data_IF_142517179968
#
_entry.id   IF_142517179968
#
_cell.length_a   1.000
_cell.length_b   1.000
_cell.length_c   1.000
_cell.angle_alpha   90.00
_cell.angle_beta   90.00
_cell.angle_gamma   90.00
#
_symmetry.space_group_name_H-M   'P 1'
#
loop_
_entity.id
_entity.type
_entity.pdbx_description
1 polymer ?
#
# COMPACT_ATOMS: atom_id res chain seq x y z
N UNK A 1 -35.70 -32.62 5.29
CA UNK A 1 -34.45 -32.56 5.54
C UNK A 1 -33.50 -33.00 4.20
N UNK A 2 -32.56 -31.68 3.76
CA UNK A 2 -31.60 -31.87 3.05
C UNK A 2 -30.24 -32.77 3.16
N UNK A 3 -29.74 -33.72 3.00
CA UNK A 3 -28.70 -34.40 3.13
C UNK A 3 -27.51 -32.79 2.95
N UNK A 4 -26.74 -33.22 4.23
CA UNK A 4 -25.57 -32.61 3.55
C UNK A 4 -24.38 -33.42 2.70
N UNK A 5 -24.60 -32.60 1.27
CA UNK A 5 -23.12 -32.88 0.14
C UNK A 5 -22.60 -33.36 0.78
N UNK A 6 -21.36 -34.59 1.15
CA UNK A 6 -20.36 -34.61 1.01
C UNK A 6 -19.26 -33.31 0.24
N UNK A 7 -18.18 -32.81 1.38
CA UNK A 7 -17.28 -31.81 0.28
C UNK A 7 -16.48 -32.27 -0.86
N UNK A 8 -16.26 -31.94 -1.91
CA UNK A 8 -16.11 -33.04 -3.32
C UNK A 8 -14.33 -32.61 -3.22
N UNK A 9 -13.66 -33.11 -1.84
CA UNK A 9 -12.67 -34.00 -1.35
C UNK A 9 -12.04 -35.14 -2.37
N UNK A 10 -12.92 -35.94 -2.59
CA UNK A 10 -12.52 -37.44 -3.33
C UNK A 10 -12.09 -36.90 -4.66
N UNK A 11 -12.29 -35.82 -5.23
CA UNK A 11 -12.00 -35.30 -6.87
C UNK A 11 -10.21 -34.52 -6.83
N UNK A 12 -9.99 -34.13 -5.59
CA UNK A 12 -8.80 -33.61 -5.64
C UNK A 12 -8.08 -34.00 -5.87
N UNK A 13 -7.30 -34.79 -6.75
CA UNK A 13 -5.96 -35.45 -7.05
C UNK A 13 -4.45 -34.87 -7.49
N UNK A 14 -4.74 -32.97 -7.52
CA UNK A 14 -3.50 -32.23 -8.14
C UNK A 14 -3.60 -31.15 -7.38
N UNK A 15 -2.62 -30.34 -6.84
CA UNK A 15 -2.97 -28.74 -6.42
C UNK A 15 -3.54 -28.36 -7.22
N UNK A 16 -3.26 -28.05 -8.47
CA UNK A 16 -4.44 -27.20 -9.64
C UNK A 16 -6.14 -27.01 -8.87
N UNK A 17 -6.00 -28.62 -8.87
CA UNK A 17 -7.68 -28.51 -8.51
C UNK A 17 -8.07 -27.83 -6.94
N UNK A 18 -7.26 -27.88 -6.39
CA UNK A 18 -7.74 -27.47 -4.89
C UNK A 18 -8.24 -25.83 -4.79
N UNK A 19 -8.05 -25.32 -5.95
CA UNK A 19 -7.95 -23.83 -6.34
C UNK A 19 -9.43 -23.88 -6.47
N UNK A 20 -9.74 -24.38 -7.30
CA UNK A 20 -11.00 -24.53 -7.88
C UNK A 20 -12.33 -25.17 -7.33
N UNK A 21 -11.87 -26.10 -6.26
CA UNK A 21 -12.94 -26.17 -5.24
C UNK A 21 -13.54 -25.36 -4.25
N UNK A 22 -14.63 -25.07 -4.74
CA UNK A 22 -15.72 -24.20 -3.20
C UNK A 22 -15.57 -24.87 -2.47
N UNK A 23 -14.18 -24.20 -1.42
CA UNK A 23 -14.24 -25.07 -0.26
C UNK A 23 -13.78 -24.08 1.05
N UNK A 24 -13.37 -23.99 2.19
CA UNK A 24 -12.81 -22.98 2.98
C UNK A 24 -11.25 -23.02 2.65
N UNK A 25 -10.69 -21.83 2.93
CA UNK A 25 -9.10 -21.93 2.38
C UNK A 25 -8.21 -22.62 3.36
N UNK A 26 -8.80 -22.65 4.54
CA UNK A 26 -7.68 -23.54 5.65
C UNK A 26 -8.03 -24.82 5.47
N UNK A 27 -9.35 -25.52 4.09
CA UNK A 27 -9.58 -26.55 4.11
C UNK A 27 -8.57 -27.08 2.81
N UNK A 28 -8.60 -25.82 1.68
CA UNK A 28 -7.19 -25.80 0.79
C UNK A 28 -6.04 -26.41 1.18
N UNK A 29 -5.95 -25.43 2.01
CA UNK A 29 -4.37 -25.68 2.59
C UNK A 29 -4.22 -27.21 3.26
N UNK A 30 -5.26 -27.74 3.88
CA UNK A 30 -5.19 -29.08 4.74
C UNK A 30 -4.66 -29.91 3.30
N UNK A 31 -5.38 -29.76 2.87
CA UNK A 31 -5.70 -30.75 1.36
C UNK A 31 -4.12 -30.62 0.48
N UNK A 32 -3.59 -29.66 0.76
CA UNK A 32 -2.30 -29.44 -0.07
C UNK A 32 -1.59 -29.46 0.49
N UNK A 33 -1.27 -29.95 1.82
CA UNK A 33 -0.69 -30.53 2.83
C UNK A 33 -0.99 -32.14 2.64
N UNK A 34 -1.63 -32.59 2.65
CA UNK A 34 -2.11 -34.00 2.70
C UNK A 34 -1.55 -34.89 1.06
N UNK A 35 -1.40 -33.93 -0.05
CA UNK A 35 -0.50 -33.85 -1.30
C UNK A 35 0.60 -33.85 -1.11
N UNK A 36 1.42 -33.43 -0.69
CA UNK A 36 2.95 -32.96 -0.30
C UNK A 36 3.19 -34.36 0.45
N UNK A 37 2.57 -34.78 1.59
CA UNK A 37 3.05 -35.52 2.45
C UNK A 37 2.93 -37.23 1.46
N UNK A 38 2.19 -37.53 0.61
CA UNK A 38 1.92 -38.52 -0.42
C UNK A 38 3.32 -38.61 -1.70
N UNK A 39 3.59 -37.52 -1.82
CA UNK A 39 4.51 -37.42 -2.51
C UNK A 39 4.03 -37.07 -4.25
N UNK A 40 3.00 -36.86 -4.38
CA UNK A 40 2.35 -37.20 -5.84
C UNK A 40 2.18 -35.92 -6.69
N UNK A 41 3.13 -34.81 -6.30
CA UNK A 41 3.27 -33.23 -6.07
C UNK A 41 4.38 -33.16 -6.45
N UNK A 42 4.51 -32.25 -7.83
CA UNK A 42 6.04 -31.44 -8.13
C UNK A 42 5.97 -30.19 -6.95
N UNK A 43 7.28 -29.58 -6.91
CA UNK A 43 7.55 -28.67 -6.24
C UNK A 43 6.83 -26.96 -6.90
N UNK A 44 6.80 -27.03 -8.57
CA UNK A 44 6.54 -26.02 -9.10
C UNK A 44 4.91 -26.02 -8.63
N UNK A 45 3.89 -27.22 -8.61
CA UNK A 45 2.42 -27.01 -8.83
C UNK A 45 2.52 -26.44 -7.27
N UNK A 46 3.02 -27.23 -6.33
CA UNK A 46 2.53 -27.23 -4.74
C UNK A 46 2.75 -25.28 -4.77
N UNK A 47 4.06 -24.84 -5.44
CA UNK A 47 4.40 -23.31 -5.11
C UNK A 47 3.23 -22.39 -6.13
N UNK A 48 3.14 -22.44 -7.11
CA UNK A 48 2.53 -22.08 -7.92
C UNK A 48 0.72 -22.20 -6.96
N UNK A 49 0.37 -23.21 -6.30
CA UNK A 49 -1.12 -23.39 -5.48
C UNK A 49 -0.99 -22.29 -4.54
N UNK A 50 0.21 -22.43 -3.63
CA UNK A 50 0.06 -21.65 -2.62
C UNK A 50 0.40 -20.56 -2.68
N UNK A 51 0.93 -19.64 -3.84
CA UNK A 51 1.08 -18.65 -4.21
C UNK A 51 -0.75 -17.95 -4.78
N UNK A 52 -1.39 -19.01 -5.31
CA UNK A 52 -2.39 -18.44 -5.81
C UNK A 52 -3.52 -18.60 -4.25
N UNK A 53 -3.54 -19.54 -3.61
CA UNK A 53 -4.12 -19.35 -2.57
C UNK A 53 -4.16 -17.84 -1.97
N UNK A 54 -2.89 -17.72 -1.41
CA UNK A 54 -2.68 -16.10 -1.26
C UNK A 54 -3.06 -15.46 -1.63
N UNK A 55 -2.86 -15.13 -2.80
CA UNK A 55 -4.06 -13.97 -3.72
C UNK A 55 -5.26 -14.22 -4.07
N UNK A 56 -5.86 -15.18 -3.95
CA UNK A 56 -7.30 -15.76 -4.05
C UNK A 56 -7.76 -15.51 -5.64
N UNK A 57 -6.52 -16.15 -6.73
CA UNK A 57 -6.66 -16.23 -7.75
C UNK A 57 -5.27 -16.84 -8.68
N UNK A 58 -5.55 -16.57 -9.81
CA UNK A 58 -4.12 -16.53 -10.88
C UNK A 58 -2.62 -15.49 -10.67
N UNK A 59 -1.53 -16.43 -9.90
CA UNK A 59 -0.34 -15.66 -9.48
C UNK A 59 0.29 -15.22 -10.44
N UNK A 60 -0.15 -13.47 -10.56
CA UNK A 60 0.91 -12.88 -11.33
C UNK A 60 1.69 -12.28 -10.88
N UNK A 61 3.33 -11.92 -11.04
CA UNK A 61 3.98 -10.69 -9.98
C UNK A 61 3.98 -9.26 -10.42
N UNK A 62 2.90 -9.11 -11.49
CA UNK A 62 3.01 -7.63 -11.84
C UNK A 62 1.19 -7.37 -12.25
N UNK A 63 0.44 -8.48 -11.84
CA UNK A 63 -0.77 -7.94 -11.94
C UNK A 63 -1.19 -8.55 -10.89
N UNK A 64 -1.43 -9.76 -10.04
CA UNK A 64 -2.02 -10.09 -8.76
C UNK A 64 -0.95 -10.95 -8.21
N UNK A 65 -0.23 -10.16 -6.98
CA UNK A 65 0.90 -10.73 -5.86
C UNK A 65 0.23 -9.90 -4.44
N UNK A 66 -0.92 -9.36 -4.78
CA UNK A 66 -1.28 -9.04 -3.17
C UNK A 66 -2.32 -9.96 -2.45
N UNK A 67 -2.12 -9.96 -1.33
CA UNK A 67 -2.39 -11.21 -0.39
C UNK A 67 -3.04 -10.57 -0.03
N UNK A 68 -4.93 -11.45 0.04
CA UNK A 68 -6.27 -11.08 -0.03
C UNK A 68 -6.58 -11.34 1.21
N UNK A 69 -6.33 -12.15 2.05
CA UNK A 69 -6.56 -12.87 3.13
C UNK A 69 -4.95 -12.71 4.04
N UNK A 70 -5.17 -11.98 5.09
CA UNK A 70 -3.85 -12.31 5.97
C UNK A 70 -3.82 -13.22 6.95
N UNK A 71 -4.74 -14.37 6.97
CA UNK A 71 -5.14 -15.52 7.93
C UNK A 71 -4.38 -16.68 6.80
N UNK A 72 -4.37 -16.21 5.86
CA UNK A 72 -3.61 -17.37 5.03
C UNK A 72 -2.14 -17.92 4.68
N UNK A 73 -1.81 -16.41 5.74
CA UNK A 73 -0.10 -16.87 5.98
C UNK A 73 0.06 -17.42 6.93
N UNK A 74 -0.74 -17.86 7.67
CA UNK A 74 -0.75 -18.92 8.58
C UNK A 74 -0.38 -20.27 8.23
N UNK A 75 -2.01 -20.70 7.41
CA UNK A 75 -1.70 -21.57 6.57
C UNK A 75 -0.64 -22.00 5.80
N UNK A 76 0.11 -21.01 5.31
CA UNK A 76 0.99 -20.97 4.56
C UNK A 76 2.09 -21.78 5.63
N UNK A 77 2.92 -21.03 6.93
CA UNK A 77 3.58 -21.45 7.40
C UNK A 77 3.33 -22.55 8.31
N UNK A 78 2.38 -23.13 8.28
CA UNK A 78 1.27 -24.82 8.63
C UNK A 78 2.21 -25.79 7.40
N UNK A 79 1.95 -25.56 6.22
CA UNK A 79 2.35 -26.24 4.46
C UNK A 79 3.60 -26.14 4.74
N UNK A 80 4.26 -25.13 5.36
CA UNK A 80 5.63 -25.08 4.76
C UNK A 80 6.52 -25.98 5.90
N UNK A 81 6.38 -26.38 7.21
CA UNK A 81 6.47 -27.26 8.30
C UNK A 81 6.57 -28.73 7.61
N UNK A 82 5.64 -29.44 6.64
CA UNK A 82 5.35 -30.50 5.71
C UNK A 82 6.20 -30.18 4.61
N UNK A 83 6.77 -29.46 4.07
CA UNK A 83 7.96 -28.99 3.11
C UNK A 83 9.15 -29.75 3.59
N UNK A 84 10.32 -30.01 2.31
CA UNK A 84 11.20 -30.33 2.53
C UNK A 84 12.33 -29.34 2.08
N UNK A 85 13.37 -28.92 2.20
CA UNK A 85 13.83 -27.50 2.32
C UNK A 85 14.11 -26.57 1.11
N UNK A 86 13.83 -27.61 -0.37
CA UNK A 86 14.82 -26.79 -1.76
C UNK A 86 13.07 -26.17 -1.82
N UNK A 87 11.89 -26.94 -1.47
CA UNK A 87 10.44 -26.52 -1.99
C UNK A 87 10.10 -25.77 -1.27
N UNK A 88 10.51 -25.05 0.70
CA UNK A 88 10.72 -24.40 1.41
C UNK A 88 11.33 -23.03 0.91
N UNK A 89 12.51 -23.40 0.09
CA UNK A 89 13.31 -21.87 -0.03
C UNK A 89 12.41 -22.01 -1.54
N UNK A 90 11.86 -22.32 -2.40
CA UNK A 90 11.20 -21.87 -3.75
C UNK A 90 9.93 -20.90 -2.98
N UNK A 91 9.39 -21.52 -2.28
CA UNK A 91 8.06 -20.92 -1.58
C UNK A 91 8.69 -19.07 -1.37
N UNK A 92 9.56 -18.96 -0.30
CA UNK A 92 10.37 -18.39 0.54
C UNK A 92 11.00 -17.24 -0.51
N UNK A 93 11.70 -17.70 -1.52
CA UNK A 93 12.54 -16.80 -2.59
C UNK A 93 11.34 -15.63 -3.26
N UNK A 94 9.94 -16.69 -3.33
CA UNK A 94 8.75 -15.88 -4.48
C UNK A 94 8.46 -14.78 -3.24
N UNK A 95 7.96 -15.28 -2.22
CA UNK A 95 7.55 -14.15 -0.96
C UNK A 95 8.26 -13.64 -0.37
N UNK A 96 9.58 -13.28 -0.64
CA UNK A 96 10.92 -12.02 -0.87
C UNK A 96 10.14 -11.23 -1.62
N UNK A 97 10.17 -11.69 -2.79
CA UNK A 97 9.65 -11.00 -4.19
C UNK A 97 8.82 -10.02 -3.99
N UNK A 98 7.29 -10.30 -3.61
CA UNK A 98 5.94 -9.64 -3.41
C UNK A 98 6.30 -8.90 -2.15
N UNK A 99 7.28 -9.24 -1.24
CA UNK A 99 7.01 -8.14 0.24
C UNK A 99 7.66 -7.25 -0.29
N UNK A 100 8.95 -7.20 -1.15
CA UNK A 100 9.85 -5.72 -0.93
C UNK A 100 8.65 -5.22 -2.51
N UNK A 101 7.80 -5.84 -3.21
CA UNK A 101 7.22 -5.30 -4.22
C UNK A 101 6.02 -4.55 -3.80
N UNK A 102 5.33 -4.95 -2.42
CA UNK A 102 4.03 -4.62 -1.70
C UNK A 102 3.90 -4.29 -0.29
N UNK A 103 3.58 -2.63 -0.04
CA UNK A 103 3.49 -2.77 1.52
C UNK A 103 2.33 -2.84 1.86
N UNK A 104 1.18 -3.22 1.11
CA UNK A 104 -0.23 -4.28 1.46
C UNK A 104 0.19 -5.54 2.30
N UNK A 105 1.28 -6.22 1.43
CA UNK A 105 1.83 -7.72 1.89
C UNK A 105 2.76 -7.72 3.20
N UNK A 106 3.24 -6.16 2.85
CA UNK A 106 4.20 -6.28 4.79
C UNK A 106 2.89 -6.18 5.68
N UNK A 107 2.52 -5.30 5.43
CA UNK A 107 0.85 -4.85 6.32
C UNK A 107 0.37 -6.15 6.71
N UNK A 108 0.06 -6.85 5.76
CA UNK A 108 -1.00 -8.61 5.88
C UNK A 108 0.29 -9.54 7.12
N UNK A 109 1.51 -8.95 6.62
CA UNK A 109 2.64 -9.90 7.25
C UNK A 109 2.46 -9.56 8.96
N UNK A 110 2.32 -7.97 9.09
CA UNK A 110 2.65 -7.41 10.92
C UNK A 110 1.19 -8.02 11.13
N UNK A 111 0.29 -7.88 10.66
CA UNK A 111 -1.29 -8.46 10.95
C UNK A 111 -1.13 -9.80 11.61
N UNK A 112 -0.48 -10.64 10.88
CA UNK A 112 -0.05 -12.09 11.68
C UNK A 112 0.43 -12.27 12.63
N UNK A 113 1.81 -11.41 12.67
CA UNK A 113 3.10 -11.18 13.64
C UNK A 113 3.99 -11.89 12.90
N UNK A 114 4.39 -12.25 11.63
CA UNK A 114 5.40 -13.10 10.93
C UNK A 114 6.60 -12.83 11.59
N UNK A 115 7.03 -11.80 11.75
CA UNK A 115 8.41 -11.81 12.89
C UNK A 115 8.62 -12.74 13.26
N UNK A 116 7.13 -13.17 14.17
CA UNK A 116 7.97 -13.84 15.51
C UNK A 116 7.42 -15.43 14.70
N UNK A 117 6.30 -15.44 13.96
CA UNK A 117 6.71 -17.13 13.61
C UNK A 117 7.88 -17.76 12.87
N UNK A 118 8.43 -16.74 11.94
CA UNK A 118 9.71 -16.66 11.27
C UNK A 118 11.07 -17.26 12.34
N UNK A 119 10.81 -16.16 13.40
CA UNK A 119 12.16 -16.03 14.64
C UNK A 119 11.60 -17.97 15.63
N UNK A 120 10.63 -18.66 15.27
CA UNK A 120 10.28 -19.29 15.90
C UNK A 120 11.17 -21.20 15.34
N UNK A 121 10.98 -20.76 13.60
CA UNK A 121 11.13 -21.65 12.98
C UNK A 121 12.75 -21.79 13.00
N UNK A 122 13.13 -20.27 12.74
CA UNK A 122 14.47 -20.20 12.52
C UNK A 122 15.75 -21.27 12.97
N UNK A 123 15.47 -21.70 14.05
CA UNK A 123 16.50 -22.91 14.67
C UNK A 123 17.07 -24.06 14.69
N UNK A 124 15.28 -24.33 13.96
CA UNK A 124 15.28 -25.62 12.94
C UNK A 124 15.57 -25.67 11.50
N UNK A 125 15.72 -24.66 10.86
CA UNK A 125 15.62 -24.67 9.54
C UNK A 125 17.10 -25.36 8.95
N UNK A 126 16.98 -25.48 7.86
CA UNK A 126 18.54 -25.39 7.06
C UNK A 126 19.31 -24.84 6.42
N UNK A 127 20.55 -24.02 6.24
CA UNK A 127 21.60 -23.51 6.33
C UNK A 127 20.63 -22.52 5.24
N UNK A 128 19.85 -22.85 4.04
CA UNK A 128 19.38 -22.21 2.44
C UNK A 128 18.36 -21.55 2.98
N UNK A 129 17.29 -22.25 3.86
CA UNK A 129 16.22 -21.53 4.39
C UNK A 129 16.25 -20.57 5.35
N UNK A 130 17.41 -20.90 6.42
CA UNK A 130 17.48 -19.85 7.23
C UNK A 130 17.82 -18.82 6.41
N UNK A 131 19.07 -18.50 5.49
CA UNK A 131 19.23 -17.33 5.30
C UNK A 131 18.49 -16.66 4.84
N UNK A 132 17.03 -17.40 3.57
CA UNK A 132 15.82 -16.86 3.05
C UNK A 132 14.84 -16.41 4.51
N UNK A 133 15.00 -17.07 5.69
CA UNK A 133 14.02 -16.35 6.95
C UNK A 133 14.73 -15.27 7.48
N UNK A 134 16.09 -15.57 7.36
CA UNK A 134 16.76 -13.63 8.17
C UNK A 134 16.59 -12.43 7.08
N UNK A 135 16.36 -12.56 5.54
CA UNK A 135 16.30 -12.28 4.22
C UNK A 135 14.46 -11.58 4.81
N UNK A 136 13.44 -12.33 5.11
CA UNK A 136 12.44 -11.99 5.58
C UNK A 136 12.19 -11.63 6.67
N UNK A 137 13.03 -11.48 7.41
CA UNK A 137 13.13 -10.70 8.78
C UNK A 137 13.39 -9.63 8.47
N UNK A 138 14.70 -8.96 7.61
CA UNK A 138 15.18 -7.89 7.22
C UNK A 138 14.11 -6.60 6.69
N UNK A 139 13.85 -7.67 5.57
CA UNK A 139 12.85 -7.05 5.16
C UNK A 139 11.38 -6.39 5.87
N UNK A 140 11.02 -7.51 6.83
CA UNK A 140 10.17 -6.82 7.42
C UNK A 140 10.16 -6.23 8.52
N UNK A 141 11.40 -6.51 8.77
CA UNK A 141 12.03 -5.37 10.66
C UNK A 141 11.94 -3.83 9.88
N UNK A 142 12.74 -3.58 8.80
CA UNK A 142 12.66 -2.47 8.03
C UNK A 142 11.15 -1.80 7.97
N UNK A 143 10.47 -2.25 7.47
CA UNK A 143 8.89 -1.83 7.43
C UNK A 143 8.25 -1.80 8.45
N UNK A 144 8.51 -2.32 9.17
CA UNK A 144 7.96 -2.10 11.01
C UNK A 144 8.13 -3.48 11.80
N UNK A 145 8.07 -2.87 12.87
CA UNK A 145 8.76 -3.94 13.91
C UNK A 145 7.94 -3.57 15.71
N UNK A 146 7.53 -4.41 16.25
CA UNK A 146 7.00 -4.07 17.63
C UNK A 146 8.05 -4.54 18.83
N UNK A 147 7.82 -3.71 20.18
CA UNK A 147 8.76 -3.74 21.32
C UNK A 147 8.82 -5.27 21.24
N UNK A 148 7.82 -6.03 21.36
CA UNK A 148 7.41 -7.58 21.31
C UNK A 148 8.31 -8.40 20.32
N UNK A 149 8.58 -7.63 19.13
CA UNK A 149 9.30 -8.99 18.34
C UNK A 149 10.59 -8.09 18.10
N UNK A 150 10.94 -6.82 18.38
CA UNK A 150 11.87 -6.24 18.66
C UNK A 150 12.96 -7.12 19.88
N UNK A 151 12.23 -7.40 21.03
CA UNK A 151 12.62 -8.11 22.37
C UNK A 151 12.63 -9.63 21.81
N UNK A 152 12.15 -10.34 21.00
CA UNK A 152 12.21 -11.49 20.54
C UNK A 152 13.25 -11.67 19.80
N UNK A 153 13.83 -10.88 18.71
CA UNK A 153 14.94 -11.02 17.89
C UNK A 153 16.34 -10.53 18.49
N UNK A 154 16.17 -10.08 19.86
CA UNK A 154 17.32 -10.18 21.00
C UNK A 154 17.43 -11.27 21.53
N UNK A 155 16.07 -11.76 21.80
CA UNK A 155 16.04 -12.91 22.61
C UNK A 155 16.83 -14.66 21.61
N UNK A 156 16.71 -13.75 20.58
CA UNK A 156 17.12 -15.51 19.51
C UNK A 156 18.54 -15.19 19.66
N UNK A 157 19.17 -14.21 19.66
CA UNK A 157 20.92 -13.64 19.86
C UNK A 157 21.34 -13.72 21.13
N UNK A 158 20.52 -14.31 22.23
CA UNK A 158 21.16 -14.30 23.46
C UNK A 158 22.25 -15.47 23.54
N UNK A 159 23.04 -15.09 24.09
CA UNK A 159 23.74 -16.34 24.38
C UNK A 159 23.80 -17.03 25.83
N UNK A 160 24.11 -18.28 25.72
CA UNK A 160 23.71 -19.52 25.99
C UNK A 160 25.07 -20.22 27.00
N UNK A 161 25.47 -20.24 28.21
CA UNK A 161 26.51 -20.81 28.57
C UNK A 161 27.67 -20.39 27.68
N UNK A 162 27.73 -19.37 27.79
CA UNK A 162 28.64 -18.38 26.71
C UNK A 162 28.55 -18.76 25.32
N UNK A 163 27.83 -19.36 24.63
CA UNK A 163 27.90 -19.40 23.01
C UNK A 163 26.99 -18.66 22.80
N UNK A 164 26.71 -18.36 21.28
CA UNK A 164 25.88 -17.37 20.90
C UNK A 164 25.07 -18.60 19.89
N UNK A 165 23.97 -18.47 20.00
CA UNK A 165 23.19 -19.39 18.68
C UNK A 165 23.77 -19.26 16.87
N UNK A 166 23.48 -20.04 16.49
CA UNK A 166 24.03 -20.40 15.07
C UNK A 166 24.08 -19.08 14.32
N UNK A 167 22.84 -18.83 13.77
CA UNK A 167 22.61 -17.33 13.10
C UNK A 167 22.49 -15.82 13.80
N UNK A 168 23.53 -15.88 14.85
CA UNK A 168 23.30 -14.78 15.91
C UNK A 168 24.01 -13.88 14.67
N UNK A 169 25.20 -13.83 14.27
CA UNK A 169 25.80 -12.80 13.78
C UNK A 169 24.99 -12.56 12.50
N UNK A 170 24.50 -13.47 11.70
CA UNK A 170 23.44 -13.03 10.73
C UNK A 170 22.27 -12.21 11.05
N UNK A 171 21.81 -12.17 12.22
CA UNK A 171 20.71 -11.63 13.13
C UNK A 171 21.01 -10.10 13.13
N UNK A 172 22.29 -9.88 13.19
CA UNK A 172 22.40 -8.71 13.83
C UNK A 172 22.68 -7.61 11.77
N UNK A 173 22.69 -8.60 11.27
CA UNK A 173 22.86 -7.89 9.73
C UNK A 173 20.98 -7.28 9.54
N UNK A 174 19.97 -7.36 10.33
CA UNK A 174 18.95 -7.26 10.53
C UNK A 174 18.29 -6.43 11.16
N UNK A 175 19.78 -6.35 11.98
CA UNK A 175 19.13 -4.57 13.11
C UNK A 175 19.63 -3.37 12.27
N UNK A 176 20.92 -3.62 11.30
CA UNK A 176 21.46 -3.04 10.74
C UNK A 176 20.75 -2.19 9.65
N UNK A 177 19.37 -3.57 8.98
CA UNK A 177 18.42 -2.85 8.22
C UNK A 177 17.57 -2.05 8.46
N UNK A 178 17.13 -2.51 9.58
CA UNK A 178 16.06 -1.51 10.26
C UNK A 178 16.05 -0.16 10.08
N UNK A 179 16.70 0.54 10.11
CA UNK A 179 16.78 2.24 10.06
C UNK A 179 16.91 2.64 8.45
N UNK A 180 17.41 1.57 7.67
CA UNK A 180 16.75 2.01 6.39
C UNK A 180 15.40 1.77 5.34
N UNK A 181 14.78 2.73 6.52
CA UNK A 181 13.26 2.60 6.22
C UNK A 181 13.12 4.07 4.87
N UNK A 182 12.47 3.91 3.95
CA UNK A 182 11.78 4.05 3.12
C UNK A 182 10.34 5.20 3.19
N UNK A 183 10.45 6.88 3.77
CA UNK A 183 9.59 7.08 3.76
C UNK A 183 8.99 8.01 5.38
N UNK A 184 8.17 8.52 5.11
CA UNK A 184 7.90 8.39 6.37
C UNK A 184 7.31 7.73 7.74
N UNK A 185 7.44 8.03 9.23
CA UNK A 185 7.41 6.78 9.79
C UNK A 185 5.95 6.30 10.20
N UNK A 186 5.03 7.76 10.10
CA UNK A 186 3.48 7.37 9.83
C UNK A 186 2.85 7.76 8.85
N UNK A 187 1.70 7.29 8.26
CA UNK A 187 1.48 7.71 7.33
C UNK A 187 -0.17 6.97 7.40
N UNK A 188 -1.06 7.24 6.39
CA UNK A 188 -2.51 7.09 6.11
C UNK A 188 -2.48 6.13 5.25
N UNK A 189 -2.68 4.54 4.97
CA UNK A 189 -2.83 3.94 4.14
C UNK A 189 -4.20 3.64 3.69
N UNK A 190 -3.92 3.70 2.23
CA UNK A 190 -5.53 4.14 1.71
C UNK A 190 -5.42 2.36 0.41
N UNK A 191 -5.85 1.39 0.78
CA UNK A 191 -6.28 0.24 0.27
C UNK A 191 -6.37 0.25 -1.43
N UNK A 192 -7.39 0.83 -1.40
CA UNK A 192 -8.15 1.03 -2.90
C UNK A 192 -9.32 0.54 -3.31
N UNK A 193 -10.02 0.00 -2.00
CA UNK A 193 -10.90 -0.45 -1.96
C UNK A 193 -12.53 0.20 -1.76
N UNK A 194 -13.12 0.08 -2.61
CA UNK A 194 -14.60 1.33 -1.84
C UNK A 194 -15.25 1.57 -0.70
N UNK A 195 -15.26 3.03 -0.45
CA UNK A 195 -15.54 3.37 0.71
C UNK A 195 -13.73 3.83 1.52
N UNK A 196 -12.80 3.73 0.76
CA UNK A 196 -11.63 3.90 1.36
C UNK A 196 -11.12 5.65 1.36
N UNK A 197 -11.32 6.92 2.19
CA UNK A 197 -11.33 8.01 2.30
C UNK A 197 -11.07 8.41 3.72
N UNK A 198 -10.41 9.86 3.69
CA UNK A 198 -10.82 11.12 4.77
C UNK A 198 -11.65 11.83 4.64
N UNK A 199 -12.96 11.36 5.06
CA UNK A 199 -13.78 12.57 5.19
C UNK A 199 -14.10 14.04 6.24
N UNK A 200 -13.49 14.68 5.38
CA UNK A 200 -13.55 16.15 6.67
C UNK A 200 -14.73 17.07 6.70
N UNK A 201 -14.99 17.35 7.75
CA UNK A 201 -15.94 17.89 8.37
C UNK A 201 -16.40 19.19 7.73
N UNK A 202 -17.85 19.20 7.08
CA UNK A 202 -18.28 20.84 6.35
C UNK A 202 -17.59 22.03 6.92
N UNK A 203 -16.78 22.92 5.81
CA UNK A 203 -16.60 24.10 5.76
C UNK A 203 -17.72 25.45 5.72
N UNK A 204 -17.79 26.21 6.35
CA UNK A 204 -18.54 27.21 6.29
C UNK A 204 -18.51 28.32 5.33
N UNK A 205 -17.12 28.14 5.08
CA UNK A 205 -16.37 29.32 4.10
C UNK A 205 -14.95 28.44 3.28
N UNK A 206 -14.61 29.17 2.29
CA UNK A 206 -13.23 28.83 1.39
C UNK A 206 -12.17 29.53 1.11
N UNK A 207 -11.41 29.90 1.83
CA UNK A 207 -10.56 31.07 1.83
C UNK A 207 -10.32 31.67 0.10
N UNK A 208 -10.73 32.01 -0.21
CA UNK A 208 -10.85 32.54 -2.03
C UNK A 208 -9.91 33.84 -2.36
N UNK A 209 -9.77 34.78 -1.36
CA UNK A 209 -9.35 35.73 -0.93
C UNK A 209 -8.04 36.38 -1.25
N UNK A 210 -7.12 35.46 0.07
CA UNK A 210 -5.50 34.97 0.10
C UNK A 210 -4.88 33.77 -0.88
N UNK A 211 -5.56 33.17 -1.81
CA UNK A 211 -5.42 31.96 -2.25
C UNK A 211 -5.46 30.64 -0.84
N UNK A 212 -4.69 29.55 -1.48
CA UNK A 212 -4.79 28.67 -0.47
C UNK A 212 -3.75 27.77 -1.20
N UNK A 213 -3.58 27.13 -0.04
CA UNK A 213 -2.35 25.63 -0.36
C UNK A 213 -3.00 24.39 -0.06
N UNK A 214 -3.05 23.29 -0.86
CA UNK A 214 -2.63 21.88 -0.37
C UNK A 214 -1.56 21.65 -0.52
N UNK A 215 -0.62 20.47 0.69
CA UNK A 215 0.46 19.79 0.56
C UNK A 215 0.16 18.28 1.36
N UNK A 216 1.26 17.49 0.60
CA UNK A 216 1.60 16.27 1.69
C UNK A 216 2.31 15.75 0.61
N UNK A 217 2.68 14.87 1.22
CA UNK A 217 3.60 13.66 0.57
C UNK A 217 2.36 12.20 0.66
N UNK A 218 2.93 11.75 -0.69
CA UNK A 218 2.40 10.90 -1.13
C UNK A 218 2.60 9.65 -2.11
N UNK A 219 2.51 8.17 -1.58
CA UNK A 219 3.26 7.53 -2.86
C UNK A 219 1.94 6.85 -3.25
N UNK A 220 1.56 6.52 -4.88
CA UNK A 220 0.75 5.64 -5.78
C UNK A 220 1.42 4.28 -5.43
N UNK A 221 0.01 3.89 -5.16
CA UNK A 221 0.31 1.84 -5.29
C UNK A 221 -0.63 1.36 -5.99
N UNK A 222 -0.84 1.56 -7.45
CA UNK A 222 -2.21 0.99 -8.10
C UNK A 222 -1.69 -0.69 -7.51
N UNK A 223 -3.37 -1.23 -7.94
CA UNK A 223 -3.26 -3.12 -7.94
C UNK A 223 -3.05 -3.40 -8.80
N UNK A 224 -3.35 -2.82 -10.31
CA UNK A 224 -2.91 -3.64 -11.13
C UNK A 224 -2.39 -2.50 -12.05
N UNK A 225 -1.51 -2.65 -13.65
CA UNK A 225 -0.94 -1.64 -14.21
C UNK A 225 -2.14 -1.68 -15.39
N UNK A 226 -3.10 -2.94 -15.62
CA UNK A 226 -4.03 -2.98 -16.57
C UNK A 226 -5.16 -1.66 -16.22
N UNK A 227 -5.81 -1.33 -14.71
CA UNK A 227 -6.78 -0.34 -15.12
C UNK A 227 -6.73 1.08 -14.72
N UNK A 228 -5.24 1.22 -14.56
CA UNK A 228 -4.67 2.33 -15.04
C UNK A 228 -5.20 3.59 -15.69
N UNK A 229 -5.57 3.17 -16.94
CA UNK A 229 -6.14 4.21 -17.78
C UNK A 229 -8.00 4.78 -17.72
N UNK A 230 -8.42 3.53 -16.80
CA UNK A 230 -9.93 4.00 -16.23
C UNK A 230 -9.91 4.52 -15.61
N UNK A 231 -9.13 4.66 -14.20
CA UNK A 231 -8.95 4.66 -12.59
C UNK A 231 -9.12 5.93 -13.41
N UNK A 232 -9.64 6.80 -11.95
CA UNK A 232 -9.36 8.21 -11.21
C UNK A 232 -8.93 8.50 -10.24
N UNK A 233 -8.05 8.19 -9.26
CA UNK A 233 -7.90 7.80 -8.59
C UNK A 233 -8.15 9.47 -7.83
N UNK A 234 -8.73 10.15 -6.84
CA UNK A 234 -8.76 11.53 -6.44
C UNK A 234 -7.80 11.43 -5.20
N UNK A 235 -6.91 12.58 -5.41
CA UNK A 235 -5.60 12.80 -4.20
C UNK A 235 -6.77 13.93 -3.27
N UNK A 236 -7.67 14.88 -3.64
CA UNK A 236 -8.48 15.47 -3.24
C UNK A 236 -9.81 15.47 -3.86
N UNK A 237 -10.44 15.71 -2.93
CA UNK A 237 -11.87 16.78 -3.86
C UNK A 237 -12.62 17.36 -2.83
N UNK A 238 -12.46 19.06 -2.58
CA UNK A 238 -13.16 19.67 -1.91
C UNK A 238 -14.48 20.44 -2.30
N UNK A 239 -15.41 19.65 -2.43
CA UNK A 239 -16.89 20.16 -3.17
C UNK A 239 -17.91 20.87 -1.97
N UNK A 240 -18.65 21.83 -2.56
CA UNK A 240 -19.87 22.17 -2.30
C UNK A 240 -21.05 20.85 -2.70
N UNK A 241 -22.18 20.50 -1.62
CA UNK A 241 -23.52 20.05 -2.26
C UNK A 241 -24.18 20.02 -3.83
N UNK A 242 -23.67 20.97 -4.49
CA UNK A 242 -23.97 21.40 -5.74
C UNK A 242 -22.98 21.71 -6.70
N UNK A 243 -22.15 20.68 -6.11
CA UNK A 243 -20.85 20.22 -6.93
C UNK A 243 -19.42 21.16 -7.64
N UNK A 244 -20.18 22.19 -6.95
CA UNK A 244 -18.93 23.54 -7.61
C UNK A 244 -17.49 23.52 -5.85
N UNK A 245 -16.52 23.68 -6.40
CA UNK A 245 -15.42 23.44 -6.00
C UNK A 245 -14.17 23.14 -6.92
N UNK A 246 -12.93 22.59 -5.78
CA UNK A 246 -11.72 21.96 -6.47
C UNK A 246 -11.77 20.87 -6.62
N UNK A 247 -10.37 19.74 -7.13
CA UNK A 247 -10.45 18.84 -7.16
C UNK A 247 -9.19 18.13 -8.05
N UNK A 248 -8.62 17.49 -7.09
CA UNK A 248 -7.37 16.74 -8.11
C UNK A 248 -7.15 15.24 -8.14
N UNK A 249 -6.99 14.73 -8.95
CA UNK A 249 -7.06 13.79 -9.27
C UNK A 249 -6.31 13.06 -10.71
N UNK A 250 -5.49 11.26 -10.73
CA UNK A 250 -4.44 11.08 -11.31
C UNK A 250 -5.50 10.98 -12.42
N UNK A 251 -4.84 10.61 -13.62
CA UNK A 251 -5.11 9.83 -14.65
C UNK A 251 -3.59 9.42 -15.59
N UNK A 252 -4.06 8.06 -15.83
CA UNK A 252 -2.13 7.73 -15.73
C UNK A 252 -1.63 8.35 -14.62
N UNK A 253 -0.58 8.31 -14.66
CA UNK A 253 0.28 8.64 -14.19
C UNK A 253 0.74 10.39 -13.72
N UNK A 254 -0.42 11.27 -14.14
CA UNK A 254 -0.33 12.51 -14.36
C UNK A 254 -1.55 13.14 -12.94
N UNK A 255 -1.31 14.25 -13.04
CA UNK A 255 -2.22 15.02 -12.17
C UNK A 255 -2.73 15.59 -12.39
N UNK A 256 -4.33 16.00 -12.70
CA UNK A 256 -5.12 16.85 -13.38
C UNK A 256 -6.07 17.53 -12.05
N UNK A 257 -5.89 18.89 -12.07
CA UNK A 257 -6.32 19.75 -11.33
C UNK A 257 -7.22 19.98 -12.15
N UNK A 258 -9.08 20.66 -11.62
CA UNK A 258 -10.41 20.59 -11.80
C UNK A 258 -10.91 21.75 -10.82
N UNK A 259 -11.14 22.82 -11.59
CA UNK A 259 -11.76 24.24 -10.59
C UNK A 259 -14.09 24.16 -11.27
N UNK A 260 -14.53 23.81 -10.67
CA UNK A 260 -16.03 23.26 -11.12
C UNK A 260 -16.48 24.99 -10.42
N UNK A 261 -16.82 26.12 -10.69
CA UNK A 261 -17.86 27.54 -10.87
C UNK A 261 -19.15 27.05 -10.89
N UNK A 262 -19.42 26.24 -11.90
CA UNK A 262 -20.78 25.59 -12.20
C UNK A 262 -21.10 24.03 -12.31
N UNK A 263 -21.90 23.09 -11.76
CA UNK A 263 -22.01 21.92 -11.89
C UNK A 263 -21.75 21.51 -13.41
N UNK A 264 -20.51 20.47 -13.51
CA UNK A 264 -20.13 20.13 -15.42
C UNK A 264 -19.42 20.86 -15.85
N UNK A 265 -19.40 22.18 -15.37
CA UNK A 265 -18.47 23.55 -15.92
C UNK A 265 -17.52 23.76 -15.64
N UNK A 266 -16.58 23.83 -16.35
CA UNK A 266 -14.80 24.32 -14.98
C UNK A 266 -13.91 24.16 -16.13
N UNK A 267 -12.63 24.71 -15.27
CA UNK A 267 -11.12 24.20 -15.94
C UNK A 267 -10.63 23.25 -15.34
N UNK A 268 -9.86 22.75 -15.74
CA UNK A 268 -9.05 21.55 -15.92
C UNK A 268 -7.78 21.86 -16.32
N UNK A 269 -6.63 21.56 -15.88
CA UNK A 269 -5.20 21.34 -15.97
C UNK A 269 -4.71 20.05 -16.07
N UNK A 270 -3.85 19.47 -16.92
CA UNK A 270 -3.20 18.49 -16.62
C UNK A 270 -1.96 18.58 -16.47
N UNK A 271 -1.11 18.48 -15.18
CA UNK A 271 0.26 18.83 -14.52
C UNK A 271 1.35 17.73 -15.11
N UNK A 272 2.29 18.52 -16.39
CA UNK A 272 3.67 18.14 -16.87
C UNK A 272 4.67 17.20 -16.29
N UNK A 273 4.25 16.56 -15.19
CA UNK A 273 5.17 15.72 -14.55
C UNK A 273 4.25 14.70 -14.11
N UNK A 274 4.69 13.17 -14.85
CA UNK A 274 4.73 11.62 -14.45
C UNK A 274 5.41 11.27 -13.17
N UNK A 275 4.25 11.17 -12.70
CA UNK A 275 4.40 10.18 -10.85
C UNK A 275 4.76 8.96 -11.41
N UNK A 276 6.34 7.95 -11.18
CA UNK A 276 6.15 6.88 -10.98
C UNK A 276 5.62 6.36 -9.68
N UNK A 277 4.88 5.02 -10.18
CA UNK A 277 4.11 4.29 -9.13
C UNK A 277 5.63 3.87 -8.06
N UNK A 278 4.95 3.60 -6.79
CA UNK A 278 5.60 3.05 -5.83
C UNK A 278 6.82 3.84 -5.10
N UNK A 279 6.96 5.16 -5.61
CA UNK A 279 7.57 6.19 -5.08
C UNK A 279 7.07 7.26 -4.17
N UNK A 280 8.12 7.66 -3.56
CA UNK A 280 7.43 9.02 -2.33
C UNK A 280 7.11 10.63 -3.53
N UNK A 281 6.99 11.06 -3.01
CA UNK A 281 6.53 12.15 -3.84
C UNK A 281 6.24 13.69 -2.72
N UNK A 282 6.73 15.01 -2.51
CA UNK A 282 5.97 15.71 -1.83
C UNK A 282 5.47 16.57 -2.72
N UNK A 283 3.89 16.87 -2.78
CA UNK A 283 3.34 17.93 -4.22
C UNK A 283 2.73 19.15 -2.93
N UNK A 284 2.68 20.12 -3.31
CA UNK A 284 2.15 21.42 -3.23
C UNK A 284 1.33 21.85 -4.28
N UNK A 285 -0.06 21.76 -3.87
CA UNK A 285 -0.76 22.58 -5.12
C UNK A 285 -1.24 24.11 -4.35
N UNK A 286 -0.69 25.17 -4.94
CA UNK A 286 -0.73 26.45 -4.52
C UNK A 286 -1.59 27.26 -5.36
N UNK A 287 -2.61 27.64 -4.94
CA UNK A 287 -3.64 28.14 -5.53
C UNK A 287 -3.33 29.76 -5.47
N UNK A 288 -3.06 30.88 -6.18
CA UNK A 288 -2.56 32.30 -5.63
C UNK A 288 -4.11 33.15 -6.50
N UNK A 289 -4.34 33.52 -5.38
CA UNK A 289 -5.62 35.03 -6.08
C UNK A 289 -5.07 35.81 -6.08
N UNK A 290 -5.15 36.91 -7.43
CA UNK A 290 -4.48 37.71 -7.65
C UNK A 290 -6.20 38.61 -7.86
N UNK A 291 -6.27 40.09 -7.35
CA UNK A 291 -7.04 41.24 -7.58
C UNK A 291 -7.14 41.99 -8.63
N UNK A 292 -5.71 42.61 -9.45
CA UNK A 292 -5.56 43.45 -10.15
C UNK A 292 -5.12 43.15 -11.44
N UNK A 293 -4.75 41.24 -11.39
CA UNK A 293 -3.98 40.58 -12.39
C UNK A 293 -4.64 39.16 -12.27
N UNK A 294 -4.52 38.33 -13.11
CA UNK A 294 -5.19 36.78 -13.20
C UNK A 294 -4.34 36.33 -12.54
N UNK A 295 -5.31 35.57 -11.52
CA UNK A 295 -4.99 34.43 -10.37
C UNK A 295 -4.40 33.04 -11.56
N UNK A 296 -4.05 32.44 -10.33
CA UNK A 296 -2.73 31.37 -11.15
C UNK A 296 -2.56 30.23 -9.96
N UNK A 297 -2.15 28.93 -10.43
CA UNK A 297 -2.16 27.86 -9.83
C UNK A 297 -0.69 27.50 -10.37
N UNK A 298 -0.04 27.27 -8.97
CA UNK A 298 1.60 26.54 -9.25
C UNK A 298 1.10 25.13 -8.55
N UNK A 299 2.00 24.22 -9.08
CA UNK A 299 2.55 23.03 -8.62
C UNK A 299 3.78 22.85 -7.91
N UNK A 300 4.05 22.22 -7.10
CA UNK A 300 5.45 21.77 -6.95
C UNK A 300 5.43 20.56 -6.60
N UNK A 301 6.27 19.86 -7.59
CA UNK A 301 6.47 18.64 -6.88
C UNK A 301 8.48 18.27 -6.00
N UNK A 302 8.34 17.69 -5.05
CA UNK A 302 9.74 17.31 -4.32
C UNK A 302 10.20 19.01 -4.35
N UNK A 303 9.68 19.87 -4.35
CA UNK A 303 10.19 21.35 -3.35
C UNK A 303 10.27 21.90 -4.77
N UNK A 304 10.10 21.54 -5.72
CA UNK A 304 10.58 22.53 -7.60
C UNK A 304 9.27 22.92 -7.94
N UNK A 305 9.07 24.12 -8.96
CA UNK A 305 8.00 24.42 -9.55
C UNK A 305 8.32 23.11 -10.77
N UNK A 306 6.87 22.24 -10.59
CA UNK A 306 6.02 21.43 -12.22
C UNK A 306 5.48 22.05 -12.81
N UNK A 307 4.30 22.89 -12.51
CA UNK A 307 3.91 23.52 -13.19
C UNK A 307 3.23 24.74 -13.01
N UNK A 308 2.63 25.97 -13.77
CA UNK A 308 2.23 26.87 -13.42
C UNK A 308 1.12 27.05 -14.48
N UNK A 309 -0.13 27.59 -14.54
CA UNK A 309 -1.09 28.00 -15.32
C UNK A 309 -2.08 29.16 -14.60
N UNK A 310 -2.82 29.77 -15.63
CA UNK A 310 -3.73 30.99 -15.70
C UNK A 310 -4.64 30.49 -14.81
N UNK A 311 -5.36 30.41 -13.88
CA UNK A 311 -6.61 30.20 -13.43
C UNK A 311 -7.56 31.35 -13.73
N UNK A 312 -7.87 31.33 -14.70
CA UNK A 312 -9.76 31.95 -15.64
C UNK A 312 -10.79 32.00 -14.70
N UNK A 313 -10.81 30.97 -13.67
CA UNK A 313 -12.04 30.68 -12.93
C UNK A 313 -11.76 30.04 -11.46
N UNK A 314 -12.08 31.08 -10.86
CA UNK A 314 -12.16 31.56 -9.48
C UNK A 314 -13.85 30.93 -9.12
N UNK A 315 -13.63 29.82 -7.92
CA UNK A 315 -14.85 29.50 -7.25
C UNK A 315 -14.94 30.70 -6.04
N UNK A 316 -16.16 31.29 -6.28
CA UNK A 316 -16.86 32.27 -5.25
C UNK A 316 -17.80 31.41 -5.02
N UNK A 317 -18.45 30.97 -3.89
CA UNK A 317 -19.76 30.54 -3.27
C UNK A 317 -19.75 30.93 -1.66
N UNK A 318 -21.22 31.22 -1.38
CA UNK A 318 -21.37 31.14 0.01
C UNK A 318 -22.04 29.75 0.64
N UNK A 319 -22.00 29.11 -0.48
CA UNK A 319 -22.45 27.65 0.39
C UNK A 319 -21.44 26.95 1.11
N UNK A 320 -22.23 26.07 1.90
CA UNK A 320 -21.33 25.20 2.85
C UNK A 320 -20.47 24.25 1.96
N UNK A 321 -19.38 24.12 2.29
CA UNK A 321 -18.19 22.85 1.66
C UNK A 321 -18.59 21.66 2.59
N UNK A 322 -19.38 21.09 2.10
CA UNK A 322 -20.06 19.56 2.96
C UNK A 322 -19.31 18.28 2.19
N UNK A 323 -18.72 19.03 0.92
CA UNK A 323 -18.45 17.46 0.20
C UNK A 323 -17.05 17.53 -0.10
N UNK A 324 -16.22 17.19 1.16
CA UNK A 324 -14.48 17.45 1.07
C UNK A 324 -14.14 15.76 1.25
N UNK A 325 -13.46 15.33 0.56
CA UNK A 325 -12.67 14.34 0.65
C UNK A 325 -10.95 14.51 1.03
N UNK A 326 -10.23 13.65 1.36
CA UNK A 326 -8.80 13.36 0.57
C UNK A 326 -9.12 11.94 0.59
N UNK A 327 -8.13 11.82 -0.75
CA UNK A 327 -8.15 9.93 -1.46
C UNK A 327 -9.34 9.63 -1.80
N UNK A 328 -10.34 10.70 -2.04
CA UNK A 328 -11.69 9.76 -3.00
C UNK A 328 -12.54 11.00 -3.59
N UNK A 329 -13.83 10.29 -4.16
CA UNK A 329 -14.94 11.84 -4.01
C UNK A 329 -15.94 11.12 -3.01
N UNK A 330 -17.24 11.86 -3.24
CA UNK A 330 -18.25 11.77 -1.97
C UNK A 330 -18.97 10.26 -2.24
N UNK A 331 -19.00 9.91 -3.63
CA UNK A 331 -19.21 8.67 -4.12
C UNK A 331 -18.62 7.48 -3.88
N UNK A 332 -17.68 7.42 -3.28
CA UNK A 332 -16.46 6.30 -2.37
C UNK A 332 -16.81 5.23 -3.59
N UNK A 333 -16.76 5.54 -4.80
CA UNK A 333 -16.65 4.45 -5.86
C UNK A 333 -15.20 4.04 -5.56
N UNK A 334 -15.29 2.96 -6.38
CA UNK A 334 -13.44 1.75 -6.30
C UNK A 334 -12.73 2.56 -7.25
N UNK A 335 -13.22 2.69 -8.86
CA UNK A 335 -12.34 3.78 -9.95
C UNK A 335 -12.16 5.32 -9.54
N UNK A 336 -12.47 5.75 -8.10
CA UNK A 336 -12.07 6.66 -8.04
C UNK A 336 -11.58 7.44 -6.31
N UNK A 337 -11.33 6.27 -5.97
CA UNK A 337 -10.86 5.84 -4.71
C UNK A 337 -9.46 5.92 -4.62
N UNK A 338 -8.31 6.72 -3.67
CA UNK A 338 -6.75 6.72 -4.09
C UNK A 338 -6.30 5.46 -3.98
N UNK A 339 -5.62 4.71 -4.30
CA UNK A 339 -4.93 3.50 -3.65
C UNK A 339 -2.85 3.75 -3.52
N UNK A 340 -2.61 3.36 -2.29
CA UNK A 340 -1.67 3.72 -2.05
C UNK A 340 -1.06 4.86 -0.59
N UNK A 341 -0.30 5.17 -0.42
CA UNK A 341 0.02 6.32 0.74
C UNK A 341 -0.35 7.38 0.99
N UNK A 342 0.02 8.43 2.27
CA UNK A 342 -0.34 9.09 2.42
C UNK A 342 0.80 9.91 3.94
N UNK A 343 1.26 10.78 3.71
CA UNK A 343 1.64 11.21 5.12
C UNK A 343 0.83 12.65 5.63
N UNK A 344 1.18 13.21 6.76
CA UNK A 344 0.53 14.37 6.80
C UNK A 344 0.01 15.13 5.65
N UNK A 345 -1.54 15.53 5.68
CA UNK A 345 -2.11 16.45 4.77
C UNK A 345 -2.06 17.84 5.65
N UNK A 346 -1.63 18.63 4.83
CA UNK A 346 -1.46 20.42 5.03
C UNK A 346 -2.48 21.38 3.98
N UNK A 347 -3.38 21.94 4.55
CA UNK A 347 -4.16 22.62 3.96
C UNK A 347 -4.13 23.85 4.54
N UNK A 348 -3.38 24.93 3.64
CA UNK A 348 -3.48 26.28 4.08
C UNK A 348 -4.45 27.47 3.73
N UNK A 349 -4.74 28.42 4.53
CA UNK A 349 -5.29 29.11 4.17
C UNK A 349 -4.84 30.81 3.47
N UNK A 350 -3.70 30.23 3.08
CA UNK A 350 -2.54 31.02 1.53
C UNK A 350 -1.91 30.19 0.91
N UNK A 351 -2.22 31.00 -0.69
CA UNK A 351 -0.82 30.76 -0.84
C UNK A 351 0.69 30.85 -0.45
N UNK A 352 1.28 29.33 -0.55
CA UNK A 352 2.64 29.39 -0.26
C UNK A 352 3.27 30.35 -0.73
N UNK A 353 4.58 30.61 -0.60
CA UNK A 353 5.60 30.89 -1.38
C UNK A 353 6.75 29.92 -1.92
N UNK A 354 7.45 30.20 -3.00
CA UNK A 354 8.02 29.10 -3.49
C UNK A 354 9.22 28.44 -2.55
N UNK A 355 9.69 29.43 -1.25
CA UNK A 355 10.76 29.30 -0.57
C UNK A 355 9.69 28.37 0.12
N UNK A 356 8.71 28.65 1.23
CA UNK A 356 8.11 27.86 1.90
C UNK A 356 7.44 26.32 2.07
N UNK A 357 7.76 26.55 0.32
CA UNK A 357 7.34 24.95 -0.17
C UNK A 357 8.41 24.08 -0.45
N UNK A 358 9.56 24.57 -0.59
CA UNK A 358 11.43 24.26 -0.78
C UNK A 358 11.37 24.51 0.81
N UNK A 359 11.61 24.71 1.79
CA UNK A 359 11.51 24.44 3.19
C UNK A 359 10.73 23.05 3.71
N UNK A 360 9.33 23.81 3.48
CA UNK A 360 8.75 22.23 3.89
C UNK A 360 9.59 20.75 3.14
N UNK A 361 9.75 20.60 1.95
CA UNK A 361 10.16 19.63 1.42
C UNK A 361 11.58 19.34 2.11
N UNK A 362 12.29 20.15 2.17
CA UNK A 362 13.62 19.58 3.06
C UNK A 362 13.22 19.02 4.81
N UNK A 363 12.24 19.49 4.98
CA UNK A 363 11.79 18.77 6.31
C UNK A 363 11.82 17.40 6.42
N UNK A 364 11.08 16.97 4.95
CA UNK A 364 11.26 15.61 4.85
C UNK A 364 10.39 14.44 5.30
N UNK A 365 9.67 13.66 4.51
CA UNK A 365 8.00 13.04 4.78
C UNK A 365 7.66 13.04 6.07
N UNK A 366 9.00 12.81 6.62
CA UNK A 366 8.69 12.53 8.83
C UNK A 366 8.27 13.66 9.82
N UNK A 367 8.42 14.51 9.13
CA UNK A 367 8.07 16.05 9.87
C UNK A 367 6.97 16.28 10.24
N UNK A 368 6.46 16.36 11.57
CA UNK A 368 4.68 16.56 11.78
C UNK A 368 5.08 17.81 12.62
#
# INVERSE_FOLDING_TARGET
MAEPTEPPIKDVKRPEDVVKVSMADNLKFAVLIGLIEVGQVSNKEVVNTVLQLLVGGEFDMELNFVIQDAHNLRHMLELLDHCPPPLQAEIWSVFIAILRKSVRNLQACTEVGLITHVLQRLPQADNVVADLLIEVLGVLASYSITVKELKNLFGSMKAERGRWPRHSAKLLGVLRQMPNRNGPDVFFSFPGKKGSALVLPPLARWPYESGWTFTTWFRLDPINSVNIEREKPYLYCFKTSKGVGYSAHFVGNCLVLTSLKVKGKGYQHCIKYEFQPRKWYMVAVVYIYNRWSKSEIKVFVNGQLASATEMTWLVSTNDTWDKCHIGATPELDEERVFCGQMSAVYLFSEALTAHHVCAMHRLGPGYK
#
